data_IF_910652016185
#
_entry.id   IF_910652016185
#
_cell.length_a   1.000
_cell.length_b   1.000
_cell.length_c   1.000
_cell.angle_alpha   90.00
_cell.angle_beta   90.00
_cell.angle_gamma   90.00
#
_symmetry.space_group_name_H-M   'P 1'
#
loop_
_entity.id
_entity.type
_entity.pdbx_description
1 polymer ?
#
# COMPACT_ATOMS: atom_id res chain seq x y z
N UNK A 1 30.29 -26.34 31.70
CA UNK A 1 28.85 -26.94 32.01
C UNK A 1 27.72 -25.76 32.15
N UNK A 2 28.11 -24.50 32.35
CA UNK A 2 27.22 -23.10 32.07
C UNK A 2 27.27 -22.37 30.79
N UNK A 3 28.16 -22.84 29.93
CA UNK A 3 28.07 -22.61 28.55
C UNK A 3 27.39 -23.17 27.95
N UNK A 4 27.37 -24.40 27.98
CA UNK A 4 25.77 -25.56 27.46
C UNK A 4 24.68 -25.55 28.16
N UNK A 5 24.56 -25.09 29.10
CA UNK A 5 23.27 -24.34 29.27
C UNK A 5 22.80 -22.84 28.84
N UNK A 6 23.65 -22.17 28.57
CA UNK A 6 23.60 -20.94 27.87
C UNK A 6 22.71 -21.11 26.43
N UNK A 7 23.45 -22.09 25.79
CA UNK A 7 23.59 -22.40 24.71
C UNK A 7 22.30 -23.36 24.05
N UNK A 8 21.37 -23.71 25.16
CA UNK A 8 20.19 -24.11 25.47
C UNK A 8 19.30 -23.34 25.83
N UNK A 9 19.66 -22.49 26.48
CA UNK A 9 18.40 -21.31 26.90
C UNK A 9 18.42 -20.79 25.62
N UNK A 10 19.22 -20.19 24.88
CA UNK A 10 18.91 -19.62 23.57
C UNK A 10 18.35 -19.83 22.53
N UNK A 11 18.78 -21.31 22.22
CA UNK A 11 18.41 -22.52 21.25
C UNK A 11 16.43 -22.24 21.10
N UNK A 12 16.28 -22.68 22.86
CA UNK A 12 15.05 -22.80 23.04
C UNK A 12 13.76 -21.59 23.39
N UNK A 13 14.77 -20.85 23.32
CA UNK A 13 13.95 -18.78 23.18
C UNK A 13 13.94 -18.41 21.67
N UNK A 14 15.08 -18.90 21.05
CA UNK A 14 14.88 -18.44 19.50
C UNK A 14 13.82 -19.71 18.95
N UNK A 15 14.04 -20.86 19.23
CA UNK A 15 12.34 -22.00 18.69
C UNK A 15 10.81 -21.24 19.19
N UNK A 16 10.76 -20.85 20.19
CA UNK A 16 9.57 -20.24 20.86
C UNK A 16 8.98 -19.11 19.86
N UNK A 17 10.52 -18.08 19.51
CA UNK A 17 10.46 -16.98 18.52
C UNK A 17 9.75 -17.39 17.37
N UNK A 18 10.36 -18.04 16.45
CA UNK A 18 9.89 -19.04 15.32
C UNK A 18 8.57 -19.46 15.22
N UNK A 19 8.12 -20.14 16.41
CA UNK A 19 6.81 -20.87 16.54
C UNK A 19 5.87 -19.93 17.01
N UNK A 20 6.01 -18.75 17.61
CA UNK A 20 4.91 -17.78 17.69
C UNK A 20 4.80 -16.72 16.14
N UNK A 21 5.82 -16.39 15.65
CA UNK A 21 5.63 -15.53 14.19
C UNK A 21 5.40 -16.58 13.20
N UNK A 22 5.31 -17.81 13.41
CA UNK A 22 4.60 -18.61 12.56
C UNK A 22 3.03 -18.67 12.72
N UNK A 23 2.65 -19.20 14.01
CA UNK A 23 1.35 -19.20 14.24
C UNK A 23 0.43 -17.78 13.82
N UNK A 24 1.27 -16.20 14.10
CA UNK A 24 0.90 -15.29 13.89
C UNK A 24 0.69 -15.27 12.34
N UNK A 25 1.53 -16.00 11.40
CA UNK A 25 1.34 -15.83 9.95
C UNK A 25 0.09 -16.99 9.68
N UNK A 26 0.39 -18.37 10.31
CA UNK A 26 -1.21 -18.58 9.82
C UNK A 26 -2.39 -18.00 10.53
N UNK A 27 -2.49 -17.48 11.42
CA UNK A 27 -3.72 -16.92 11.58
C UNK A 27 -4.04 -15.60 10.39
N UNK A 28 -2.88 -14.87 10.49
CA UNK A 28 -3.05 -13.81 9.19
C UNK A 28 -3.43 -14.62 8.07
N UNK A 29 -2.92 -15.72 7.41
CA UNK A 29 -3.52 -16.62 5.91
C UNK A 29 -5.45 -16.74 5.92
N UNK A 30 -5.26 -17.64 7.12
CA UNK A 30 -6.60 -18.07 7.30
C UNK A 30 -7.54 -16.73 7.34
N UNK A 31 -7.57 -15.51 7.95
CA UNK A 31 -8.22 -14.70 8.14
C UNK A 31 -7.94 -13.67 6.84
N UNK A 32 -6.96 -13.52 6.34
CA UNK A 32 -6.80 -12.79 4.97
C UNK A 32 -7.99 -13.83 3.58
N UNK A 33 -8.37 -14.48 3.72
CA UNK A 33 -8.43 -15.59 2.50
C UNK A 33 -10.14 -15.02 2.30
N UNK A 34 -10.95 -15.11 3.23
CA UNK A 34 -12.04 -14.47 2.93
C UNK A 34 -12.73 -13.19 3.16
N UNK A 35 -11.49 -12.26 2.94
CA UNK A 35 -11.77 -11.00 2.82
C UNK A 35 -11.20 -10.62 1.60
N UNK A 36 -9.88 -11.06 1.17
CA UNK A 36 -9.85 -11.28 -0.19
C UNK A 36 -10.80 -11.63 -0.96
N UNK A 37 -11.57 -12.90 -0.70
CA UNK A 37 -12.51 -13.01 -1.83
C UNK A 37 -13.91 -12.38 -1.68
N UNK A 38 -14.25 -11.68 -0.60
CA UNK A 38 -15.10 -10.75 -0.65
C UNK A 38 -14.66 -9.29 -1.60
N UNK A 39 -13.49 -8.95 -1.38
CA UNK A 39 -12.72 -8.15 -2.53
C UNK A 39 -12.85 -8.02 -3.85
N UNK A 40 -12.46 -9.68 -4.52
CA UNK A 40 -12.01 -9.97 -5.64
C UNK A 40 -13.69 -10.97 -6.34
N UNK A 41 -14.41 -11.45 -5.27
CA UNK A 41 -16.08 -12.18 -5.94
C UNK A 41 -16.70 -10.69 -5.71
N UNK A 42 -16.93 -10.34 -4.36
CA UNK A 42 -18.11 -9.97 -3.57
C UNK A 42 -18.69 -8.74 -4.03
N UNK A 43 -17.37 -7.74 -4.12
CA UNK A 43 -17.16 -6.35 -4.78
C UNK A 43 -16.55 -6.17 -6.00
N UNK A 44 -15.65 -7.18 -6.18
CA UNK A 44 -15.00 -6.88 -7.39
C UNK A 44 -16.12 -7.28 -9.03
N UNK A 45 -17.37 -7.46 -8.65
CA UNK A 45 -18.44 -7.91 -9.35
C UNK A 45 -18.73 -6.38 -10.10
N UNK A 46 -18.48 -5.39 -9.07
CA UNK A 46 -18.95 -4.22 -9.67
C UNK A 46 -17.62 -3.60 -10.87
N UNK A 47 -16.29 -3.65 -10.08
CA UNK A 47 -14.89 -2.98 -10.84
C UNK A 47 -14.24 -3.66 -11.60
N UNK A 48 -14.45 -5.29 -11.95
CA UNK A 48 -13.29 -5.58 -12.37
C UNK A 48 -13.93 -6.62 -13.80
N UNK A 49 -15.15 -6.05 -14.38
CA UNK A 49 -15.77 -5.64 -15.55
C UNK A 49 -15.75 -4.36 -15.86
N UNK A 50 -15.38 -3.83 -15.66
CA UNK A 50 -15.34 -2.29 -16.36
C UNK A 50 -13.77 -1.93 -16.38
N UNK A 51 -12.94 -2.17 -15.32
CA UNK A 51 -11.65 -2.23 -15.55
C UNK A 51 -10.57 -3.24 -16.49
N UNK A 52 -11.16 -4.60 -16.78
CA UNK A 52 -10.69 -5.37 -17.77
C UNK A 52 -11.28 -6.08 -18.44
N UNK A 53 -12.92 -5.78 -18.47
CA UNK A 53 -13.60 -6.34 -19.35
C UNK A 53 -14.31 -7.29 -19.02
N UNK A 54 -15.64 -7.66 -19.55
CA UNK A 54 -16.58 -9.14 -18.87
C UNK A 54 -15.63 -10.12 -19.16
N UNK A 55 -15.23 -10.48 -20.50
CA UNK A 55 -14.65 -11.42 -20.73
C UNK A 55 -13.21 -12.31 -19.85
N UNK A 56 -12.67 -10.78 -18.93
CA UNK A 56 -11.55 -11.44 -18.00
C UNK A 56 -12.20 -11.23 -16.39
N UNK A 57 -13.13 -10.47 -16.49
CA UNK A 57 -14.03 -11.06 -15.44
C UNK A 57 -14.34 -12.59 -14.98
N UNK A 58 -15.38 -13.44 -16.38
CA UNK A 58 -15.46 -14.25 -16.58
C UNK A 58 -14.56 -15.55 -16.21
N UNK A 59 -13.15 -15.28 -16.57
CA UNK A 59 -11.96 -15.79 -16.00
C UNK A 59 -11.66 -16.01 -14.80
N UNK A 60 -11.50 -14.66 -14.40
CA UNK A 60 -11.11 -14.70 -13.21
C UNK A 60 -11.84 -15.40 -11.83
N UNK A 61 -13.54 -14.84 -12.35
CA UNK A 61 -13.90 -15.48 -11.16
C UNK A 61 -14.31 -17.04 -11.56
N UNK A 62 -13.69 -17.80 -12.27
CA UNK A 62 -13.47 -19.58 -12.10
C UNK A 62 -13.17 -19.82 -10.87
N UNK A 63 -13.45 -21.00 -10.52
CA UNK A 63 -12.88 -20.73 -8.93
C UNK A 63 -11.41 -21.54 -8.93
N UNK A 64 -11.02 -21.60 -10.08
CA UNK A 64 -9.51 -22.09 -10.24
C UNK A 64 -8.43 -20.78 -9.67
N UNK A 65 -8.51 -19.85 -10.89
CA UNK A 65 -8.10 -18.52 -10.99
C UNK A 65 -8.14 -17.69 -9.63
N UNK A 66 -9.72 -17.69 -8.98
CA UNK A 66 -9.71 -16.75 -7.61
C UNK A 66 -9.18 -17.46 -6.28
N UNK A 67 -9.19 -18.96 -6.60
CA UNK A 67 -8.65 -19.53 -5.31
C UNK A 67 -6.97 -19.07 -5.45
N UNK A 68 -6.38 -19.42 -6.84
CA UNK A 68 -4.77 -18.76 -6.91
C UNK A 68 -4.68 -17.79 -6.41
N UNK A 69 -5.48 -16.56 -6.32
CA UNK A 69 -5.04 -15.53 -6.42
C UNK A 69 -5.51 -15.23 -4.93
N UNK A 70 -5.96 -15.69 -4.25
CA UNK A 70 -6.49 -15.57 -2.78
C UNK A 70 -5.04 -16.06 -2.19
N UNK A 71 -4.84 -17.34 -2.48
CA UNK A 71 -3.90 -18.11 -2.00
C UNK A 71 -2.59 -17.57 -1.96
N UNK A 72 -2.44 -16.81 -3.09
CA UNK A 72 -1.14 -15.73 -3.46
C UNK A 72 -1.03 -14.32 -1.93
N UNK A 73 -1.98 -14.00 -2.16
CA UNK A 73 -2.55 -12.60 -2.07
C UNK A 73 -2.44 -13.25 0.03
N UNK A 74 -3.04 -14.34 0.18
CA UNK A 74 -3.25 -14.50 1.42
C UNK A 74 -1.71 -14.63 1.96
N UNK A 75 -0.90 -15.51 1.41
CA UNK A 75 0.24 -15.98 1.42
C UNK A 75 1.60 -14.64 1.52
N UNK A 76 1.44 -13.84 1.05
CA UNK A 76 2.04 -12.44 0.55
C UNK A 76 1.32 -11.84 2.22
N UNK A 77 0.36 -11.44 2.49
CA UNK A 77 0.24 -11.16 3.66
C UNK A 77 0.86 -12.00 4.97
N UNK A 78 0.61 -13.27 4.78
CA UNK A 78 1.36 -13.86 6.14
C UNK A 78 2.61 -13.81 6.21
N UNK A 79 3.17 -14.09 4.83
CA UNK A 79 4.73 -13.94 5.10
C UNK A 79 5.08 -12.25 5.33
N UNK A 80 4.36 -10.92 4.88
CA UNK A 80 5.00 -9.95 5.91
C UNK A 80 4.32 -9.94 7.40
N UNK A 81 3.39 -10.45 7.85
CA UNK A 81 3.00 -10.64 9.42
C UNK A 81 4.18 -11.16 9.91
N UNK A 82 4.09 -12.37 9.48
CA UNK A 82 5.84 -13.08 10.07
C UNK A 82 7.09 -12.48 9.74
N UNK A 83 7.50 -11.72 8.90
CA UNK A 83 8.34 -10.51 9.19
C UNK A 83 8.33 -9.72 10.18
N UNK A 84 7.08 -9.29 10.36
CA UNK A 84 6.99 -7.93 11.64
C UNK A 84 6.76 -8.51 12.62
N UNK A 85 5.97 -9.91 13.11
CA UNK A 85 6.09 -10.66 14.07
C UNK A 85 7.86 -11.28 14.70
N UNK A 86 8.74 -10.80 13.92
CA UNK A 86 10.39 -10.79 14.33
C UNK A 86 10.73 -9.22 14.13
N UNK A 87 10.11 -8.15 14.29
CA UNK A 87 10.81 -7.33 14.08
C UNK A 87 11.98 -7.21 12.69
N UNK A 88 11.83 -7.68 11.75
CA UNK A 88 12.74 -7.88 10.82
C UNK A 88 12.01 -7.55 9.43
N UNK A 89 12.16 -6.71 8.45
CA UNK A 89 11.42 -6.61 7.43
C UNK A 89 12.33 -6.58 6.25
N UNK A 90 12.41 -7.76 5.69
CA UNK A 90 13.46 -7.62 4.59
C UNK A 90 13.20 -6.30 3.14
N UNK A 91 14.41 -5.87 3.07
CA UNK A 91 14.31 -4.81 1.83
C UNK A 91 14.07 -5.09 0.46
N UNK A 92 14.28 -6.54 -0.11
CA UNK A 92 13.84 -7.07 -1.31
C UNK A 92 12.10 -7.27 -1.24
N UNK A 93 11.66 -7.79 -0.01
CA UNK A 93 10.56 -7.99 0.15
C UNK A 93 9.63 -6.72 0.09
N UNK A 94 10.09 -5.60 0.42
CA UNK A 94 9.43 -4.26 0.77
C UNK A 94 9.27 -3.67 -0.93
N UNK A 95 10.55 -3.51 -1.48
CA UNK A 95 10.77 -3.51 -3.02
C UNK A 95 10.05 -4.47 -3.88
N UNK A 96 9.92 -5.60 -3.53
CA UNK A 96 8.95 -6.18 -4.39
C UNK A 96 7.23 -6.07 -4.15
N UNK A 97 6.86 -5.92 -2.70
CA UNK A 97 5.66 -5.23 -2.88
C UNK A 97 5.29 -3.74 -3.74
N UNK A 98 6.52 -3.35 -3.17
CA UNK A 98 6.65 -1.54 -3.92
C UNK A 98 6.20 -2.06 -5.35
N UNK A 99 6.82 -2.64 -6.07
CA UNK A 99 6.70 -2.45 -7.52
C UNK A 99 4.91 -3.04 -8.37
N UNK A 100 4.91 -4.02 -7.62
CA UNK A 100 3.48 -5.08 -7.78
C UNK A 100 1.93 -3.82 -6.64
N UNK A 101 2.13 -3.07 -5.95
CA UNK A 101 1.83 -2.31 -6.16
C UNK A 101 1.89 -0.90 -6.92
N UNK A 102 2.67 -0.45 -7.49
CA UNK A 102 2.81 0.74 -8.51
C UNK A 102 2.25 -0.08 -9.53
N UNK A 103 2.63 -1.36 -9.83
CA UNK A 103 2.15 -1.91 -11.18
C UNK A 103 0.20 -1.97 -11.13
N UNK A 104 -0.40 -2.37 -10.14
CA UNK A 104 -1.36 -2.54 -9.56
C UNK A 104 -2.45 -1.25 -9.38
N UNK A 105 -1.72 -0.06 -9.00
CA UNK A 105 -2.34 1.20 -8.50
C UNK A 105 -2.29 1.78 -9.77
N UNK A 106 -1.07 1.73 -11.31
CA UNK A 106 -1.09 2.18 -12.14
C UNK A 106 -2.35 1.40 -12.87
N UNK A 107 -2.37 0.12 -12.92
CA UNK A 107 -4.16 -0.97 -13.60
C UNK A 107 -4.99 0.33 -12.87
N UNK A 108 -5.22 0.06 -11.92
CA UNK A 108 -6.55 0.55 -11.22
C UNK A 108 -6.88 2.00 -12.29
N UNK A 109 -5.40 3.17 -11.64
CA UNK A 109 -6.44 4.54 -11.87
C UNK A 109 -6.55 4.64 -13.54
N UNK A 110 -5.33 4.23 -14.07
CA UNK A 110 -5.51 4.24 -15.53
C UNK A 110 -7.17 3.42 -16.08
N UNK A 111 -7.07 2.23 -16.10
CA UNK A 111 -8.21 1.84 -16.59
C UNK A 111 -9.70 2.05 -15.67
N UNK A 112 -9.78 2.82 -14.67
CA UNK A 112 -10.44 3.00 -14.33
C UNK A 112 -12.36 3.54 -15.02
N UNK A 113 -11.83 4.37 -15.82
CA UNK A 113 -12.83 5.10 -17.16
C UNK A 113 -12.51 4.65 -18.35
N UNK A 114 -12.02 3.59 -19.03
CA UNK A 114 -11.64 3.37 -19.90
C UNK A 114 -13.03 3.92 -21.28
N UNK A 115 -12.62 4.02 -22.29
CA UNK A 115 -13.79 4.62 -23.27
C UNK A 115 -13.98 5.55 -22.89
N UNK A 116 -13.80 6.31 -22.21
CA UNK A 116 -14.29 7.72 -21.96
C UNK A 116 -13.10 8.92 -21.84
N UNK A 117 -13.55 9.89 -22.61
CA UNK A 117 -12.96 10.98 -22.83
C UNK A 117 -13.64 12.62 -22.59
N UNK A 118 -12.58 12.96 -21.53
CA UNK A 118 -13.06 14.56 -21.56
C UNK A 118 -12.00 14.98 -20.94
N UNK A 119 -12.30 16.57 -20.78
CA UNK A 119 -11.24 18.04 -20.00
C UNK A 119 -12.18 18.54 -18.92
N UNK A 120 -11.76 18.33 -17.51
CA UNK A 120 -12.47 18.83 -16.58
C UNK A 120 -11.30 19.27 -15.79
N UNK A 121 -11.36 21.16 -16.10
CA UNK A 121 -10.61 21.87 -15.20
C UNK A 121 -11.77 22.74 -14.23
N UNK A 122 -12.57 22.34 -13.70
CA UNK A 122 -13.91 22.72 -13.05
C UNK A 122 -13.76 22.33 -11.57
N UNK A 123 -12.73 22.90 -10.12
CA UNK A 123 -12.17 22.20 -9.52
C UNK A 123 -13.73 22.26 -8.45
N UNK A 124 -15.08 22.95 -8.75
CA UNK A 124 -16.33 22.78 -8.15
C UNK A 124 -16.69 21.66 -7.97
N UNK A 125 -16.55 20.65 -9.48
CA UNK A 125 -17.19 19.26 -9.76
C UNK A 125 -16.75 18.70 -8.77
N UNK A 126 -16.12 18.64 -7.23
CA UNK A 126 -15.50 18.11 -6.56
C UNK A 126 -16.89 17.52 -5.71
N UNK A 127 -17.74 18.81 -5.70
CA UNK A 127 -18.90 18.84 -4.86
C UNK A 127 -19.92 17.52 -5.64
N UNK A 128 -20.38 17.88 -6.88
CA UNK A 128 -21.15 16.77 -7.48
C UNK A 128 -20.61 15.71 -7.64
N UNK A 129 -19.31 15.04 -7.72
CA UNK A 129 -18.30 14.10 -7.94
C UNK A 129 -18.81 13.34 -6.37
N UNK A 130 -18.15 14.31 -5.32
CA UNK A 130 -19.14 13.63 -3.61
C UNK A 130 -19.95 12.60 -3.72
N UNK A 131 -21.04 13.79 -4.43
CA UNK A 131 -22.26 13.37 -4.57
C UNK A 131 -22.68 12.40 -5.10
N UNK A 132 -21.89 12.03 -6.14
CA UNK A 132 -22.66 11.02 -7.04
C UNK A 132 -21.65 9.72 -7.24
N UNK A 133 -20.57 9.57 -6.91
CA UNK A 133 -19.82 9.04 -6.89
C UNK A 133 -18.53 9.13 -5.66
N UNK A 134 -18.57 9.39 -4.89
CA UNK A 134 -17.74 9.46 -3.50
C UNK A 134 -16.77 8.29 -3.55
N UNK A 135 -17.14 7.16 -3.60
CA UNK A 135 -16.16 6.08 -4.24
C UNK A 135 -14.91 6.03 -4.79
N UNK A 136 -15.46 7.33 -6.21
CA UNK A 136 -14.26 7.21 -6.96
C UNK A 136 -12.96 8.34 -6.50
N UNK A 137 -13.49 9.49 -5.98
CA UNK A 137 -13.19 10.38 -4.97
C UNK A 137 -11.84 9.50 -4.13
N UNK A 138 -12.86 9.10 -3.37
CA UNK A 138 -12.06 7.88 -2.04
C UNK A 138 -10.73 7.33 -2.80
N UNK A 139 -10.86 6.57 -3.47
CA UNK A 139 -10.25 5.58 -4.37
C UNK A 139 -8.79 6.82 -4.56
N UNK A 140 -9.20 7.87 -5.45
CA UNK A 140 -7.91 8.67 -6.14
C UNK A 140 -7.14 9.03 -4.29
N UNK A 141 -7.68 9.11 -3.50
CA UNK A 141 -7.06 9.29 -2.36
C UNK A 141 -6.32 8.65 -1.90
N UNK A 142 -7.33 6.99 -1.57
CA UNK A 142 -6.21 6.03 -1.09
C UNK A 142 -5.26 5.48 -1.58
N UNK A 143 -5.58 5.03 -3.23
CA UNK A 143 -4.50 4.87 -4.15
C UNK A 143 -3.14 5.48 -4.12
N UNK A 144 -3.17 6.86 -3.70
CA UNK A 144 -1.82 7.87 -3.33
C UNK A 144 -0.87 8.03 -1.79
N UNK A 145 -1.74 7.34 -0.96
CA UNK A 145 -1.29 7.09 0.23
C UNK A 145 0.24 6.61 0.41
N UNK A 146 -0.01 5.13 -0.08
CA UNK A 146 1.14 4.19 -0.34
C UNK A 146 2.43 5.13 -1.18
N UNK A 147 2.27 5.77 -2.03
CA UNK A 147 2.71 6.16 -3.20
C UNK A 147 3.60 7.01 -2.35
N UNK A 148 3.34 8.10 -1.30
CA UNK A 148 3.97 8.93 -0.50
C UNK A 148 4.46 8.63 0.47
N UNK A 149 4.07 7.66 0.72
CA UNK A 149 5.19 6.79 1.70
C UNK A 149 6.44 5.74 1.18
N UNK A 150 6.60 5.98 -0.06
CA UNK A 150 7.78 5.11 -0.66
C UNK A 150 8.09 6.68 -0.89
N UNK A 151 7.91 7.70 -1.36
CA UNK A 151 8.61 8.61 -2.19
C UNK A 151 9.54 9.48 -0.84
N UNK A 152 9.17 9.39 0.63
CA UNK A 152 9.02 9.63 1.49
C UNK A 152 10.72 9.57 1.52
N UNK A 153 11.48 8.34 1.53
CA UNK A 153 12.60 7.89 1.15
C UNK A 153 13.77 8.48 0.00
N UNK A 154 12.92 9.74 -0.64
CA UNK A 154 13.69 10.65 -1.06
C UNK A 154 14.82 11.87 -0.78
N UNK A 155 15.88 11.69 -0.80
CA UNK A 155 16.84 12.64 -0.09
C UNK A 155 16.49 14.06 0.04
N UNK A 156 15.39 14.33 -0.38
CA UNK A 156 14.91 16.00 -0.66
C UNK A 156 13.35 15.89 -1.16
N UNK A 157 12.62 16.67 0.08
CA UNK A 157 11.45 16.78 0.19
C UNK A 157 10.67 17.62 -0.97
N UNK A 158 11.50 18.38 -1.27
CA UNK A 158 11.30 19.35 -3.02
C UNK A 158 11.24 18.65 -4.13
N UNK A 159 11.90 17.80 -3.92
CA UNK A 159 12.02 16.67 -5.47
C UNK A 159 10.53 15.76 -5.19
N UNK A 160 10.74 15.15 -4.62
CA UNK A 160 9.39 14.26 -4.33
C UNK A 160 8.65 14.72 -4.35
N UNK A 161 8.02 16.08 -4.14
CA UNK A 161 6.91 16.87 -4.46
C UNK A 161 6.71 17.41 -5.80
N UNK A 162 7.92 17.52 -6.69
CA UNK A 162 8.06 18.20 -8.09
C UNK A 162 7.63 16.36 -8.76
N UNK A 163 8.41 15.77 -8.49
CA UNK A 163 8.26 14.36 -8.69
C UNK A 163 6.96 14.04 -9.12
N UNK A 164 6.33 14.05 -8.00
CA UNK A 164 5.03 13.48 -7.80
C UNK A 164 4.01 14.44 -8.92
N UNK A 165 4.09 15.65 -8.91
CA UNK A 165 3.17 16.24 -9.74
C UNK A 165 3.12 16.23 -10.44
N UNK A 166 4.68 16.32 -11.47
CA UNK A 166 5.09 15.50 -12.79
C UNK A 166 4.07 14.81 -13.34
N UNK A 167 4.42 13.62 -12.20
CA UNK A 167 3.53 11.97 -12.63
C UNK A 167 2.41 12.41 -12.70
N UNK A 168 1.93 12.76 -11.47
CA UNK A 168 0.29 12.93 -11.11
C UNK A 168 -0.29 13.74 -12.71
N UNK A 169 -0.01 14.55 -12.98
CA UNK A 169 -0.59 15.80 -14.28
C UNK A 169 -0.18 14.79 -15.29
N UNK A 170 1.03 14.28 -15.51
CA UNK A 170 1.75 13.25 -16.56
C UNK A 170 0.88 12.03 -16.86
N UNK A 171 -0.02 11.68 -15.48
CA UNK A 171 -0.99 10.13 -15.58
C UNK A 171 -2.38 10.56 -16.19
N UNK A 172 -2.80 11.34 -15.93
CA UNK A 172 -4.23 12.10 -16.02
C UNK A 172 -3.83 12.63 -18.21
N UNK A 173 -3.05 13.25 -18.15
CA UNK A 173 -2.61 13.72 -19.80
C UNK A 173 -2.53 12.19 -20.73
N UNK A 174 -2.33 11.00 -19.88
CA UNK A 174 -1.97 9.82 -20.38
C UNK A 174 -3.69 9.39 -20.52
N UNK A 175 -4.07 9.01 -19.54
CA UNK A 175 -5.59 9.05 -19.30
C UNK A 175 -6.14 9.16 -20.60
N UNK A 176 -5.89 11.10 -20.84
CA UNK A 176 -6.84 11.83 -21.96
C UNK A 176 -6.54 11.31 -23.40
N UNK A 177 -4.54 11.22 -23.38
CA UNK A 177 -4.74 10.70 -24.76
C UNK A 177 -4.59 9.13 -25.27
N UNK A 178 -4.89 8.88 -24.39
CA UNK A 178 -5.29 7.05 -24.67
C UNK A 178 -6.80 6.58 -24.50
N UNK A 179 -7.57 7.46 -24.07
CA UNK A 179 -9.07 7.79 -24.13
C UNK A 179 -9.15 6.54 -22.81
N UNK A 180 -8.55 6.28 -22.23
CA UNK A 180 -9.11 5.79 -20.80
C UNK A 180 -9.32 6.46 -19.68
N UNK A 181 -9.40 7.76 -19.92
CA UNK A 181 -10.03 8.81 -18.80
C UNK A 181 -10.52 10.34 -19.15
N UNK A 182 -10.91 11.16 -18.23
CA UNK A 182 -11.27 11.90 -18.27
C UNK A 182 -9.28 12.87 -17.37
N UNK A 183 -9.06 13.76 -18.69
CA UNK A 183 -7.75 14.74 -17.49
C UNK A 183 -8.74 15.58 -16.43
N UNK A 184 -8.87 15.44 -15.46
CA UNK A 184 -9.56 16.00 -14.02
C UNK A 184 -8.65 16.83 -13.17
N UNK A 185 -9.05 17.94 -13.03
CA UNK A 185 -8.22 18.61 -11.69
C UNK A 185 -8.43 18.02 -10.41
N UNK A 186 -9.53 17.70 -10.56
CA UNK A 186 -9.98 17.12 -9.11
C UNK A 186 -9.70 15.91 -8.90
N UNK A 187 -9.11 14.68 -9.88
CA UNK A 187 -8.42 13.72 -9.41
C UNK A 187 -6.94 14.06 -9.06
N UNK A 188 -6.09 14.81 -9.66
CA UNK A 188 -4.79 15.82 -10.23
C UNK A 188 -5.06 15.96 -8.12
N UNK A 189 -5.94 17.24 -7.40
CA UNK A 189 -5.97 17.68 -6.77
C UNK A 189 -6.34 16.15 -5.53
N UNK A 190 -7.15 15.43 -5.49
CA UNK A 190 -7.46 14.08 -4.26
C UNK A 190 -6.27 13.29 -4.28
N UNK A 191 -5.48 12.82 -6.04
CA UNK A 191 -4.49 12.06 -5.78
C UNK A 191 -3.01 12.81 -4.89
N UNK A 192 -3.06 14.32 -5.20
CA UNK A 192 -1.89 14.86 -4.24
C UNK A 192 -2.39 15.13 -2.73
N UNK A 193 -3.13 15.32 -2.31
CA UNK A 193 -4.18 14.75 -0.73
C UNK A 193 -3.80 13.57 -0.61
N UNK A 194 -4.20 12.62 -1.47
CA UNK A 194 -3.31 11.10 -0.69
C UNK A 194 -2.04 11.14 -0.91
N UNK A 195 -1.46 11.54 -1.49
CA UNK A 195 0.39 11.83 -1.40
C UNK A 195 0.63 12.02 -0.11
N UNK A 196 0.27 13.51 0.31
CA UNK A 196 0.62 14.63 1.29
C UNK A 196 0.50 13.64 2.73
N UNK A 197 -1.38 12.61 2.37
CA UNK A 197 -0.94 12.22 3.87
C UNK A 197 -0.09 11.18 3.88
N UNK A 198 0.39 10.01 2.84
CA UNK A 198 1.36 8.80 3.08
C UNK A 198 2.49 9.68 3.67
N UNK A 199 2.64 10.47 2.64
CA UNK A 199 4.12 11.41 2.96
C UNK A 199 4.54 11.70 4.37
N UNK A 200 3.19 12.52 4.86
CA UNK A 200 3.57 12.55 6.57
C UNK A 200 3.40 11.60 7.15
N UNK A 201 2.82 10.63 6.82
CA UNK A 201 2.49 9.70 7.89
C UNK A 201 3.83 8.55 8.11
N UNK A 202 4.82 8.79 6.99
CA UNK A 202 5.97 7.95 6.68
C UNK A 202 6.89 8.99 7.37
N UNK A 203 6.90 10.50 7.90
CA UNK A 203 7.83 11.62 8.22
C UNK A 203 7.31 11.11 9.91
N UNK A 204 6.27 11.29 10.11
CA UNK A 204 5.67 10.81 11.93
C UNK A 204 6.31 9.38 12.41
N UNK A 205 6.31 8.52 11.55
CA UNK A 205 6.69 7.20 11.67
C UNK A 205 8.75 6.78 11.79
N UNK A 206 9.18 7.75 11.17
CA UNK A 206 10.90 7.74 11.22
C UNK A 206 11.27 9.03 11.95
N UNK A 207 9.86 9.98 12.83
CA UNK A 207 10.34 10.62 13.59
C UNK A 207 10.24 9.75 14.38
N UNK A 208 9.10 8.98 15.32
CA UNK A 208 9.21 8.35 16.20
C UNK A 208 9.57 7.14 16.51
N UNK A 209 10.22 6.68 15.43
CA UNK A 209 10.85 4.76 15.62
C UNK A 209 12.06 5.23 14.73
N UNK A 210 13.35 5.09 14.87
CA UNK A 210 14.51 4.99 14.41
C UNK A 210 14.58 3.52 13.91
N UNK A 211 14.77 3.27 12.49
CA UNK A 211 14.83 2.87 11.56
C UNK A 211 16.54 1.72 11.30
N UNK A 212 16.95 1.23 11.43
CA UNK A 212 18.43 0.65 10.97
C UNK A 212 18.45 -0.47 10.27
N UNK A 213 19.08 -0.41 8.94
CA UNK A 213 19.06 -1.63 8.08
C UNK A 213 20.72 -2.73 8.19
N UNK A 214 20.14 -3.46 8.91
CA UNK A 214 21.32 -4.65 9.03
C UNK A 214 20.92 -5.36 8.48
N UNK A 215 21.96 -6.27 7.48
CA UNK A 215 21.64 -7.60 6.61
C UNK A 215 20.50 -7.78 6.05
N UNK A 216 20.40 -6.47 5.17
CA UNK A 216 19.27 -6.63 4.29
C UNK A 216 18.11 -6.83 4.37
N UNK A 217 18.00 -6.14 6.21
CA UNK A 217 16.44 -6.21 6.63
C UNK A 217 16.30 -5.03 7.28
N UNK A 218 15.09 -4.11 7.76
CA UNK A 218 15.20 -3.09 8.90
C UNK A 218 14.66 -3.42 9.80
N UNK A 219 15.12 -3.20 10.42
CA UNK A 219 14.82 -3.52 12.21
C UNK A 219 14.37 -2.33 13.01
N UNK A 220 13.42 -2.06 13.78
CA UNK A 220 12.94 -0.75 14.96
C UNK A 220 14.49 -1.68 15.94
N UNK A 221 15.14 -0.07 16.32
CA UNK A 221 16.17 -0.27 17.25
C UNK A 221 16.09 0.73 18.38
N UNK A 222 14.89 1.95 17.99
CA UNK A 222 14.98 2.76 19.10
C UNK A 222 13.35 3.18 18.95
N UNK A 223 12.27 3.68 20.25
CA UNK A 223 11.77 4.65 20.23
C UNK A 223 11.88 5.95 20.61
N UNK A 224 11.34 6.66 19.81
CA UNK A 224 11.35 8.21 20.77
C UNK A 224 10.44 8.40 21.62
N UNK A 225 11.13 8.29 22.75
CA UNK A 225 10.00 9.06 23.86
C UNK A 225 9.58 10.55 23.89
N UNK A 226 9.24 10.96 23.03
CA UNK A 226 9.03 12.78 22.93
C UNK A 226 7.56 12.51 23.42
N UNK A 227 7.39 12.65 24.60
CA UNK A 227 6.97 13.43 25.42
C UNK A 227 6.38 13.54 26.57
N UNK A 228 7.31 14.77 27.14
CA UNK A 228 7.05 15.71 28.83
C UNK A 228 8.15 16.92 28.92
N UNK A 229 9.04 17.13 27.99
CA UNK A 229 9.74 18.47 28.13
C UNK A 229 9.97 19.42 27.54
N UNK A 230 9.43 19.59 26.11
CA UNK A 230 8.81 20.86 25.64
C UNK A 230 7.30 21.72 26.39
N UNK A 231 7.36 21.71 27.95
CA UNK A 231 6.73 22.19 28.72
C UNK A 231 6.96 22.54 30.02
N UNK A 232 8.48 22.51 29.58
CA UNK A 232 9.65 23.28 30.79
C UNK A 232 10.34 24.08 30.24
N UNK A 233 10.84 24.50 28.98
CA UNK A 233 11.36 25.35 28.07
C UNK A 233 10.54 26.71 27.90
N UNK A 234 9.83 27.03 28.14
CA UNK A 234 8.79 28.43 27.84
C UNK A 234 8.97 28.98 29.29
#
# INVERSE_FOLDING_TARGET
MAESRRDQGDARSATRGVLRSSFIAIVVFVVSCPFIWLLVVGLGDQWIPQLLGYSWYQRLCNPLPVGTIICIAAGWFAWFAFQCARNAVGVRFLRASSIVYVVLALAIVMLKSRGVRGFNINPLNLITQLSASPSIVLLNIMVYIPVGMMLYGMHNAKRAWISIVIIICGMELLQYVFALGIFDIVDISMNLIGFSIGYLCMDELFRKYHWEQVGGQYRIVRISHTAQNDSQAR
#
